data_IF_248326660603
#
_entry.id   IF_248326660603
#
_cell.length_a   1.000
_cell.length_b   1.000
_cell.length_c   1.000
_cell.angle_alpha   90.00
_cell.angle_beta   90.00
_cell.angle_gamma   90.00
#
_symmetry.space_group_name_H-M   'P 1'
#
loop_
_entity.id
_entity.type
_entity.pdbx_description
1 polymer ?
#
# COMPACT_ATOMS: atom_id res chain seq x y z
N UNK A 1 -11.34 -16.46 27.38
CA UNK A 1 -10.31 -15.87 26.91
C UNK A 1 -10.82 -15.18 25.63
N UNK A 2 -10.15 -13.86 26.12
CA UNK A 2 -9.86 -12.89 24.50
C UNK A 2 -9.11 -13.52 23.24
N UNK A 3 -9.82 -13.41 21.84
CA UNK A 3 -9.31 -13.44 21.20
C UNK A 3 -7.99 -12.45 21.27
N UNK A 4 -7.39 -13.27 20.42
CA UNK A 4 -6.24 -12.23 20.26
C UNK A 4 -6.07 -10.93 19.65
N UNK A 5 -6.20 -9.64 19.41
CA UNK A 5 -6.55 -8.50 18.86
C UNK A 5 -5.03 -9.12 17.52
N UNK A 6 -5.75 -8.33 16.54
CA UNK A 6 -5.25 -8.16 15.23
C UNK A 6 -4.89 -6.89 14.86
N UNK A 7 -3.59 -6.86 14.92
CA UNK A 7 -3.42 -5.21 14.06
C UNK A 7 -3.04 -4.99 12.65
N UNK A 8 -3.76 -4.01 12.68
CA UNK A 8 -3.13 -3.30 11.01
C UNK A 8 -2.84 -2.14 10.92
N UNK A 9 -1.79 -1.93 11.07
CA UNK A 9 -0.68 -0.83 10.98
C UNK A 9 -1.00 0.43 9.91
N UNK A 10 -1.03 1.77 9.94
CA UNK A 10 -0.96 2.09 8.37
C UNK A 10 0.07 3.28 9.03
N UNK A 11 0.95 3.26 7.70
CA UNK A 11 2.45 3.61 8.38
C UNK A 11 2.40 5.03 7.17
N UNK A 12 3.16 5.87 7.82
CA UNK A 12 3.51 7.65 7.20
C UNK A 12 5.09 7.30 7.61
N UNK A 13 6.10 6.92 6.55
CA UNK A 13 7.23 7.45 6.27
C UNK A 13 8.20 7.22 8.04
N UNK A 14 9.07 6.51 8.33
CA UNK A 14 9.68 5.82 9.21
C UNK A 14 11.04 5.79 9.33
N UNK A 15 11.88 5.68 10.72
CA UNK A 15 13.00 4.85 10.84
C UNK A 15 12.98 3.81 11.94
N UNK A 16 14.04 2.80 11.51
CA UNK A 16 14.06 1.82 12.21
C UNK A 16 14.08 1.52 14.08
N UNK A 17 13.91 0.62 14.90
CA UNK A 17 14.32 0.08 15.92
C UNK A 17 14.08 -1.21 15.80
N UNK A 18 15.25 -2.20 16.53
CA UNK A 18 15.30 -3.82 16.84
C UNK A 18 13.77 -4.36 17.06
N UNK A 19 12.94 -3.87 16.90
CA UNK A 19 11.75 -5.39 16.94
C UNK A 19 10.68 -5.91 15.85
N UNK A 20 10.90 -7.10 16.18
CA UNK A 20 9.96 -7.50 14.76
C UNK A 20 8.28 -6.70 14.54
N UNK A 21 7.68 -5.76 15.26
CA UNK A 21 6.97 -4.99 15.60
C UNK A 21 7.22 -4.07 14.31
N UNK A 22 8.49 -3.54 14.31
CA UNK A 22 8.56 -2.27 13.77
C UNK A 22 8.48 -2.04 11.95
N UNK A 23 8.80 -0.75 11.85
CA UNK A 23 8.86 -0.84 9.75
C UNK A 23 10.18 -0.79 9.55
N UNK A 24 10.81 -1.45 8.90
CA UNK A 24 11.88 -1.70 8.13
C UNK A 24 12.33 -0.36 6.92
N UNK A 25 13.50 -0.16 7.08
CA UNK A 25 14.05 1.27 6.61
C UNK A 25 14.06 1.11 5.15
N UNK A 26 13.82 0.15 4.65
CA UNK A 26 13.12 -0.15 2.58
C UNK A 26 11.88 0.70 2.68
N UNK A 27 10.74 0.39 3.72
CA UNK A 27 9.58 1.14 3.88
C UNK A 27 10.35 2.92 3.33
N UNK A 28 10.96 3.52 4.08
CA UNK A 28 11.63 4.60 4.13
C UNK A 28 11.97 5.01 3.01
N UNK A 29 13.74 4.62 2.71
CA UNK A 29 14.61 4.60 2.20
C UNK A 29 14.32 4.61 0.25
N UNK A 30 13.27 3.41 0.36
CA UNK A 30 12.66 3.71 -0.99
C UNK A 30 12.09 4.81 -1.16
N UNK A 31 11.22 5.88 -0.26
CA UNK A 31 10.65 6.61 -0.56
C UNK A 31 11.57 7.98 -0.29
N UNK A 32 12.50 7.91 0.25
CA UNK A 32 13.10 8.67 0.59
C UNK A 32 14.53 8.77 -0.92
N UNK A 33 14.75 8.20 -0.98
CA UNK A 33 16.22 8.00 -2.18
C UNK A 33 15.11 8.41 -3.74
N UNK A 34 13.87 8.38 -3.64
CA UNK A 34 13.05 8.82 -4.75
C UNK A 34 12.80 10.17 -4.82
N UNK A 35 12.16 10.97 -3.53
CA UNK A 35 11.97 12.36 -3.07
C UNK A 35 13.06 13.03 -2.75
N UNK A 36 14.07 12.52 -2.58
CA UNK A 36 15.13 13.96 -1.66
C UNK A 36 16.33 13.60 -2.78
N UNK A 37 16.37 13.34 -3.97
CA UNK A 37 17.45 13.18 -5.31
C UNK A 37 16.29 13.40 -6.25
N UNK A 38 15.30 13.27 -7.00
CA UNK A 38 14.86 13.49 -7.76
C UNK A 38 13.96 14.43 -8.15
N UNK A 39 14.95 15.54 -9.51
CA UNK A 39 14.05 17.17 -9.67
C UNK A 39 12.40 16.70 -10.76
N UNK A 40 12.48 16.11 -10.67
CA UNK A 40 10.61 15.15 -11.35
C UNK A 40 9.54 15.46 -10.19
N UNK A 41 9.74 15.30 -9.42
CA UNK A 41 8.66 15.48 -8.03
C UNK A 41 8.35 16.69 -7.21
N UNK A 42 9.42 17.62 -7.60
CA UNK A 42 9.27 19.18 -6.63
C UNK A 42 8.34 19.68 -7.93
N UNK A 43 7.74 19.07 -8.78
CA UNK A 43 6.98 20.47 -9.51
C UNK A 43 5.80 20.64 -8.89
N UNK A 44 5.70 21.85 -8.97
CA UNK A 44 4.93 22.67 -8.10
C UNK A 44 3.39 22.57 -8.38
N UNK A 45 2.79 21.53 -6.92
CA UNK A 45 1.52 21.09 -6.93
C UNK A 45 1.24 21.81 -6.26
N UNK A 46 0.15 23.10 -6.06
CA UNK A 46 -0.66 23.72 -5.38
C UNK A 46 -1.40 23.35 -4.20
N UNK A 47 -1.85 21.96 -3.96
CA UNK A 47 -2.47 21.49 -3.26
C UNK A 47 -2.20 20.00 -2.51
N UNK A 48 -2.07 19.46 -1.62
CA UNK A 48 -2.19 18.48 -0.90
C UNK A 48 -2.18 17.44 -1.92
N UNK A 49 -1.13 16.18 -2.25
CA UNK A 49 -1.90 14.92 -2.74
C UNK A 49 -1.19 14.25 -2.19
N UNK A 50 -1.61 12.95 -2.82
CA UNK A 50 -0.78 11.37 -1.94
C UNK A 50 0.12 11.54 -3.67
N UNK A 51 1.30 11.30 -3.38
CA UNK A 51 2.37 10.74 -4.42
C UNK A 51 3.04 9.91 -4.37
N UNK A 52 2.50 8.69 -3.39
CA UNK A 52 3.10 7.25 -3.18
C UNK A 52 2.23 6.68 -2.28
N UNK A 53 1.42 5.20 -3.04
CA UNK A 53 0.95 4.97 -2.16
C UNK A 53 1.65 3.56 -1.74
N UNK A 54 1.79 2.46 -0.73
CA UNK A 54 2.71 1.08 -0.77
C UNK A 54 1.98 0.73 0.80
N UNK A 55 2.44 -0.87 0.32
CA UNK A 55 1.34 -1.87 1.08
C UNK A 55 2.39 -2.90 1.25
N UNK A 56 3.29 -3.13 2.42
CA UNK A 56 3.57 -4.34 2.39
C UNK A 56 2.76 -5.57 3.60
N UNK A 57 2.78 -6.73 2.85
CA UNK A 57 1.96 -8.16 3.22
C UNK A 57 2.74 -9.19 3.01
N UNK A 58 2.10 -10.38 3.73
CA UNK A 58 2.63 -11.78 3.30
C UNK A 58 1.05 -12.12 2.35
N UNK A 59 2.06 -12.17 1.10
CA UNK A 59 1.49 -12.88 -0.23
C UNK A 59 1.37 -14.69 0.06
N UNK A 60 0.00 -14.87 -0.31
CA UNK A 60 -0.18 -16.44 0.09
C UNK A 60 -0.45 -17.18 -1.12
N UNK A 61 -0.90 -18.18 -0.55
CA UNK A 61 -1.72 -19.26 -2.27
C UNK A 61 -2.75 -18.71 -2.60
N UNK A 62 -3.76 -18.71 -4.11
CA UNK A 62 -4.84 -18.53 -3.82
C UNK A 62 -5.77 -17.22 -3.61
N UNK A 63 -6.17 -17.54 -2.88
CA UNK A 63 -7.45 -16.45 -2.24
C UNK A 63 -6.55 -15.28 -1.34
N UNK A 64 -5.46 -16.02 -1.06
CA UNK A 64 -3.90 -15.40 0.13
C UNK A 64 -3.52 -14.50 -0.64
N UNK A 65 -4.11 -14.39 -2.10
CA UNK A 65 -3.04 -13.39 -2.73
C UNK A 65 -3.32 -11.69 -1.80
N UNK A 66 -2.13 -10.59 -1.82
CA UNK A 66 -2.25 -9.51 -1.93
C UNK A 66 -2.73 -9.01 -2.96
N UNK A 67 -3.74 -7.89 -2.43
CA UNK A 67 -4.94 -7.04 -3.39
C UNK A 67 -4.19 -5.49 -2.95
N UNK A 68 -3.24 -4.81 -3.51
CA UNK A 68 -3.66 -3.02 -3.69
C UNK A 68 -4.93 -3.01 -4.65
N UNK A 69 -5.59 -1.53 -4.06
CA UNK A 69 -6.97 -1.20 -5.02
C UNK A 69 -6.41 0.52 -4.81
N UNK A 70 -6.61 1.29 -6.13
CA UNK A 70 -6.33 2.89 -6.43
C UNK A 70 -7.22 3.25 -7.06
N UNK A 71 -7.68 4.41 -6.95
CA UNK A 71 -8.21 5.20 -7.62
C UNK A 71 -7.49 6.48 -8.65
N UNK A 72 -7.23 6.76 -9.71
CA UNK A 72 -7.47 7.67 -10.67
C UNK A 72 -8.44 8.76 -10.76
N UNK A 73 -8.58 9.70 -9.69
CA UNK A 73 -8.90 11.26 -9.57
C UNK A 73 -8.87 11.94 -10.63
N UNK A 74 -9.50 13.06 -10.86
CA UNK A 74 -9.49 14.72 -11.77
C UNK A 74 -10.15 13.85 -13.11
N UNK A 75 -10.35 14.39 -14.31
CA UNK A 75 -10.80 14.35 -15.69
C UNK A 75 -9.98 14.09 -16.79
N UNK A 76 -8.86 14.23 -15.83
CA UNK A 76 -7.83 13.67 -16.91
C UNK A 76 -6.25 12.02 -16.64
N UNK A 77 -6.27 11.48 -17.64
CA UNK A 77 -5.58 10.65 -17.33
C UNK A 77 -4.52 10.82 -16.17
N UNK A 78 -3.94 9.64 -15.53
CA UNK A 78 -2.89 9.81 -14.59
C UNK A 78 -1.40 8.77 -15.04
N UNK A 79 -0.40 8.69 -15.23
CA UNK A 79 1.05 8.19 -15.57
C UNK A 79 1.24 7.70 -14.20
N UNK A 80 1.67 6.35 -13.59
CA UNK A 80 1.92 6.15 -13.18
C UNK A 80 2.33 4.19 -13.17
N UNK A 81 3.54 4.18 -11.91
CA UNK A 81 4.45 3.09 -11.94
C UNK A 81 3.68 2.49 -10.64
N UNK A 82 3.59 0.96 -11.15
CA UNK A 82 3.76 0.57 -10.11
C UNK A 82 4.76 -0.80 -10.02
N UNK A 83 5.00 -0.68 -8.56
CA UNK A 83 6.45 -1.90 -8.17
C UNK A 83 5.59 -3.18 -7.04
N UNK A 84 6.23 -4.36 -7.86
CA UNK A 84 5.93 -5.14 -6.95
C UNK A 84 7.35 -5.74 -6.26
N UNK A 85 8.07 -5.78 -5.18
CA UNK A 85 9.26 -5.97 -4.32
C UNK A 85 9.13 -6.81 -3.65
N UNK A 86 10.32 -8.13 -3.48
CA UNK A 86 10.35 -8.61 -2.78
C UNK A 86 11.70 -9.15 -2.86
N UNK A 87 12.24 -9.67 -3.65
CA UNK A 87 13.63 -10.41 -3.60
C UNK A 87 14.36 -9.53 -2.48
N UNK A 88 14.56 -8.16 -2.77
CA UNK A 88 15.36 -7.26 -2.09
C UNK A 88 15.10 -6.98 -0.51
N UNK A 89 13.84 -7.35 -0.55
CA UNK A 89 13.93 -7.35 0.99
C UNK A 89 14.28 -7.51 2.36
N UNK A 90 15.08 -8.94 2.27
CA UNK A 90 16.08 -9.41 3.18
C UNK A 90 17.60 -7.99 3.28
N UNK A 91 17.43 -7.40 2.15
CA UNK A 91 18.64 -6.44 2.48
C UNK A 91 17.75 -5.62 3.79
N UNK A 92 16.85 -5.20 3.94
CA UNK A 92 16.42 -4.19 4.90
C UNK A 92 15.79 -5.23 6.32
N UNK A 93 16.03 -6.33 6.16
CA UNK A 93 15.56 -7.04 7.43
C UNK A 93 14.29 -7.93 7.45
N UNK A 94 14.17 -8.21 6.21
CA UNK A 94 12.36 -9.18 5.93
C UNK A 94 12.93 -10.55 6.01
N UNK A 95 13.15 -11.29 6.93
CA UNK A 95 13.74 -12.42 6.16
C UNK A 95 13.00 -13.35 5.21
N UNK A 96 11.69 -13.32 5.22
CA UNK A 96 10.40 -13.90 4.98
C UNK A 96 9.82 -13.72 3.64
N UNK A 97 10.82 -13.10 2.84
CA UNK A 97 10.48 -11.64 1.64
C UNK A 97 9.89 -13.33 0.32
N UNK A 98 8.73 -12.74 -0.31
CA UNK A 98 8.78 -13.53 -1.80
C UNK A 98 9.91 -13.50 -2.29
N UNK A 99 10.39 -14.28 -3.16
CA UNK A 99 11.36 -14.41 -3.94
C UNK A 99 11.54 -13.90 -5.13
N UNK A 100 9.87 -14.25 -5.78
CA UNK A 100 9.92 -14.06 -7.11
C UNK A 100 8.22 -13.49 -6.96
N UNK A 101 8.43 -12.28 -7.86
CA UNK A 101 6.98 -11.35 -7.33
C UNK A 101 6.29 -11.43 -8.89
N UNK A 102 5.55 -11.26 -9.00
CA UNK A 102 4.32 -11.25 -10.08
C UNK A 102 2.94 -10.10 -9.56
N UNK A 103 3.11 -9.28 -10.39
CA UNK A 103 2.10 -8.28 -10.47
C UNK A 103 1.03 -8.34 -11.45
N UNK A 104 0.10 -8.26 -11.47
CA UNK A 104 -1.42 -8.09 -12.49
C UNK A 104 -2.16 -6.78 -12.22
N UNK A 105 -2.10 -6.06 -13.29
CA UNK A 105 -2.90 -4.55 -12.90
C UNK A 105 -3.96 -4.91 -13.57
N UNK A 106 -6.05 -4.62 -12.78
CA UNK A 106 -7.11 -5.02 -13.37
C UNK A 106 -7.18 -3.44 -13.71
N UNK A 107 -8.61 -3.51 -14.81
CA UNK A 107 -9.73 -2.20 -14.13
C UNK A 107 -10.81 -2.64 -13.54
N UNK A 108 -11.33 -1.87 -13.10
CA UNK A 108 -13.04 -1.98 -12.44
C UNK A 108 -13.64 -3.06 -12.85
N UNK A 109 -13.74 -3.44 -14.20
CA UNK A 109 -14.54 -4.59 -14.58
C UNK A 109 -13.70 -5.55 -14.35
N UNK A 110 -12.42 -6.00 -13.83
CA UNK A 110 -11.65 -6.87 -13.79
C UNK A 110 -10.84 -7.70 -14.80
N UNK A 111 -10.95 -6.71 -15.74
CA UNK A 111 -10.03 -7.13 -17.38
C UNK A 111 -8.79 -6.51 -16.89
N UNK A 112 -7.81 -7.64 -17.06
CA UNK A 112 -6.20 -7.53 -16.71
C UNK A 112 -5.98 -6.44 -17.84
N UNK A 113 -5.31 -5.53 -17.86
CA UNK A 113 -4.51 -4.04 -18.24
C UNK A 113 -3.27 -4.43 -18.86
N UNK A 114 -2.45 -4.89 -17.86
CA UNK A 114 -0.66 -5.02 -17.99
C UNK A 114 -0.65 -6.45 -16.90
N UNK A 115 0.94 -6.85 -17.09
CA UNK A 115 1.49 -7.82 -15.84
C UNK A 115 2.81 -7.67 -16.07
N UNK A 116 3.77 -7.86 -15.34
CA UNK A 116 5.20 -7.95 -15.12
C UNK A 116 5.47 -9.31 -13.76
N UNK A 117 6.56 -9.22 -14.40
CA UNK A 117 7.53 -10.86 -13.35
C UNK A 117 8.72 -10.13 -13.28
N UNK A 118 9.31 -10.29 -14.56
CA UNK A 118 10.65 -9.58 -14.18
C UNK A 118 10.71 -8.44 -14.83
N UNK A 119 10.97 -7.52 -14.35
CA UNK A 119 10.60 -6.12 -14.48
C UNK A 119 11.92 -5.55 -15.51
N UNK A 120 12.91 -5.77 -15.74
CA UNK A 120 14.09 -5.60 -16.67
C UNK A 120 13.82 -6.21 -18.26
N UNK A 121 12.64 -6.88 -18.53
CA UNK A 121 12.53 -7.99 -19.73
C UNK A 121 10.79 -6.34 -20.26
N UNK A 122 10.60 -6.03 -19.53
CA UNK A 122 9.05 -5.16 -20.24
C UNK A 122 9.91 -3.82 -21.50
N UNK A 123 8.81 -3.30 -21.71
CA UNK A 123 8.90 -2.73 -22.64
C UNK A 123 9.14 -1.43 -22.30
N UNK A 124 8.71 -1.02 -21.29
CA UNK A 124 9.17 -0.22 -20.63
C UNK A 124 9.92 0.21 -19.12
N UNK A 125 10.99 -0.93 -19.33
CA UNK A 125 11.93 -0.94 -18.55
C UNK A 125 12.95 0.35 -18.63
N UNK A 126 13.34 0.79 -19.84
CA UNK A 126 14.24 2.26 -19.83
C UNK A 126 13.38 3.02 -19.26
N UNK A 127 12.50 3.47 -19.16
CA UNK A 127 11.38 4.59 -19.35
C UNK A 127 11.45 4.46 -17.40
N UNK A 128 11.15 3.30 -16.53
CA UNK A 128 11.01 3.48 -15.44
C UNK A 128 12.33 3.67 -14.44
N UNK A 129 13.26 3.26 -15.20
CA UNK A 129 14.87 3.65 -14.42
C UNK A 129 15.09 4.85 -15.03
N UNK A 130 14.55 5.35 -16.12
CA UNK A 130 14.53 7.26 -16.14
C UNK A 130 14.63 7.87 -15.23
N UNK A 131 13.37 7.63 -14.79
CA UNK A 131 12.57 8.09 -13.31
C UNK A 131 13.08 7.57 -12.04
N UNK A 132 14.31 6.88 -12.26
CA UNK A 132 14.75 6.08 -10.69
C UNK A 132 13.89 5.45 -10.20
N UNK A 133 12.74 4.69 -10.69
CA UNK A 133 11.88 3.87 -10.35
C UNK A 133 12.05 2.23 -10.14
N UNK A 134 13.10 1.77 -11.04
CA UNK A 134 13.81 0.78 -10.81
C UNK A 134 13.86 -0.37 -9.94
N UNK A 135 13.51 -1.23 -9.87
CA UNK A 135 13.36 -1.85 -8.72
C UNK A 135 15.08 -2.66 -8.45
N UNK A 136 15.28 -3.01 -7.68
CA UNK A 136 17.05 -3.30 -7.12
C UNK A 136 17.84 -4.27 -8.32
N UNK A 137 16.31 -5.88 -8.11
CA UNK A 137 16.51 -6.89 -8.27
C UNK A 137 15.76 -6.87 -9.91
N UNK A 138 16.40 -7.93 -10.87
CA UNK A 138 15.47 -8.56 -12.00
C UNK A 138 14.30 -9.12 -12.06
N UNK A 139 14.42 -9.77 -10.82
CA UNK A 139 13.24 -10.58 -10.37
C UNK A 139 12.31 -10.10 -9.80
N UNK A 140 12.05 -8.83 -9.76
CA UNK A 140 11.29 -7.97 -9.24
C UNK A 140 10.54 -7.05 -10.13
N UNK A 141 9.00 -7.02 -10.38
CA UNK A 141 7.88 -7.00 -10.82
C UNK A 141 7.78 -4.98 -11.21
N UNK A 142 7.34 -4.32 -12.30
CA UNK A 142 7.15 -2.88 -12.78
C UNK A 142 6.23 -2.78 -13.60
N UNK A 143 5.37 -2.11 -13.59
CA UNK A 143 4.37 -1.45 -14.64
C UNK A 143 4.47 -0.44 -14.69
N UNK A 144 4.72 0.57 -15.88
CA UNK A 144 4.43 1.68 -16.06
C UNK A 144 3.14 1.88 -17.47
N UNK A 145 2.15 2.89 -16.91
CA UNK A 145 1.51 2.97 -18.06
C UNK A 145 0.68 4.03 -17.33
N UNK A 146 -0.32 4.36 -18.53
CA UNK A 146 -0.72 5.64 -18.31
C UNK A 146 -2.60 5.35 -17.73
N UNK A 147 -3.53 5.90 -17.24
CA UNK A 147 -4.68 5.11 -16.88
C UNK A 147 -5.61 6.39 -16.58
N UNK A 148 -7.23 6.27 -17.28
CA UNK A 148 -8.02 6.64 -17.17
C UNK A 148 -8.34 7.44 -15.64
N UNK A 149 -9.57 8.37 -15.41
CA UNK A 149 -10.31 8.43 -14.47
C UNK A 149 -10.87 7.05 -14.17
N UNK A 150 -10.64 5.77 -12.72
CA UNK A 150 -11.60 5.23 -12.72
C UNK A 150 -10.90 4.35 -11.70
N UNK A 151 -10.92 3.55 -10.67
CA UNK A 151 -10.65 2.30 -9.95
C UNK A 151 -9.86 1.35 -10.98
N UNK A 152 -8.57 0.96 -10.09
CA UNK A 152 -7.88 -0.02 -10.24
C UNK A 152 -7.28 -0.92 -9.24
N UNK A 153 -7.11 -2.25 -9.68
CA UNK A 153 -6.57 -3.66 -8.95
C UNK A 153 -5.12 -3.87 -9.45
N UNK A 154 -4.03 -3.73 -8.40
CA UNK A 154 -3.26 -5.06 -8.46
C UNK A 154 -3.29 -5.98 -7.71
N UNK A 155 -2.96 -7.34 -8.31
CA UNK A 155 -2.68 -8.14 -7.79
C UNK A 155 -1.63 -8.94 -7.37
N UNK A 156 -0.81 -9.32 -6.61
CA UNK A 156 0.39 -9.51 -6.11
C UNK A 156 0.58 -10.97 -6.11
N UNK A 157 1.16 -11.70 -6.27
CA UNK A 157 1.26 -13.67 -6.17
C UNK A 157 2.86 -13.31 -6.42
N UNK A 158 3.02 -14.68 -5.82
CA UNK A 158 4.42 -15.31 -6.68
C UNK A 158 4.56 -15.57 -8.07
N UNK A 159 5.48 -15.49 -8.95
CA UNK A 159 5.68 -16.49 -9.95
C UNK A 159 5.71 -17.66 -9.95
N UNK A 160 5.48 -19.09 -10.28
CA UNK A 160 5.89 -20.14 -9.90
C UNK A 160 7.04 -20.54 -10.91
N UNK A 161 7.82 -20.65 -10.97
CA UNK A 161 8.98 -20.94 -11.70
C UNK A 161 9.69 -22.36 -11.25
N UNK A 162 8.82 -22.80 -10.61
CA UNK A 162 9.25 -24.35 -10.20
C UNK A 162 10.35 -24.87 -8.75
N UNK A 163 10.41 -23.48 -8.13
CA UNK A 163 11.19 -23.87 -7.12
C UNK A 163 10.77 -24.27 -5.69
N UNK A 164 9.32 -24.11 -5.56
CA UNK A 164 8.61 -24.53 -4.53
C UNK A 164 8.22 -23.16 -3.87
N UNK A 165 9.19 -21.67 -3.46
CA UNK A 165 8.99 -20.64 -3.20
C UNK A 165 8.00 -19.91 -3.61
N UNK A 166 6.74 -20.23 -3.26
CA UNK A 166 5.28 -19.87 -3.81
C UNK A 166 4.77 -18.87 -2.50
N UNK A 167 5.47 -18.41 -1.14
CA UNK A 167 4.84 -17.57 -0.44
C UNK A 167 5.78 -16.83 0.29
N UNK A 168 5.48 -15.22 0.78
CA UNK A 168 6.43 -14.78 1.53
C UNK A 168 5.88 -13.13 1.66
N UNK A 169 6.77 -12.34 2.05
CA UNK A 169 6.08 -10.94 2.34
C UNK A 169 6.87 -10.31 0.79
N UNK A 170 5.63 -9.45 0.44
CA UNK A 170 5.95 -8.31 -0.37
C UNK A 170 5.46 -7.09 -0.33
N UNK A 171 5.96 -6.08 -0.85
CA UNK A 171 5.67 -4.69 -0.78
C UNK A 171 5.41 -4.08 -2.23
N UNK A 172 3.85 -3.64 -2.57
CA UNK A 172 3.56 -3.32 -3.62
C UNK A 172 3.41 -1.60 -3.56
N UNK A 173 3.91 -1.21 -4.32
CA UNK A 173 3.84 0.32 -4.75
C UNK A 173 3.19 0.95 -5.72
N UNK A 174 2.55 2.41 -5.73
CA UNK A 174 2.39 3.10 -6.79
C UNK A 174 2.53 4.41 -6.49
N UNK A 175 3.48 4.48 -7.88
CA UNK A 175 4.42 5.96 -7.75
C UNK A 175 3.04 7.08 -9.17
N UNK A 176 2.49 8.12 -8.58
CA UNK A 176 1.82 9.00 -9.56
C UNK A 176 2.83 9.93 -10.02
N UNK A 177 3.49 9.77 -11.39
CA UNK A 177 4.19 10.60 -12.03
C UNK A 177 3.89 12.06 -12.01
N UNK A 178 2.88 12.30 -11.89
CA UNK A 178 2.39 13.87 -12.17
C UNK A 178 2.83 14.39 -13.31
N UNK A 179 2.72 13.39 -14.42
CA UNK A 179 2.58 13.77 -15.99
C UNK A 179 1.45 15.08 -16.42
N UNK A 180 0.37 14.50 -15.92
CA UNK A 180 -1.13 14.79 -16.43
C UNK A 180 -1.60 15.51 -15.07
N UNK A 181 -3.05 16.14 -15.50
CA UNK A 181 -3.72 16.19 -14.52
C UNK A 181 -4.85 15.60 -13.70
N UNK A 182 -4.62 13.83 -13.70
CA UNK A 182 -4.99 13.02 -12.68
C UNK A 182 -4.85 12.42 -11.79
N UNK A 183 -4.79 12.39 -10.75
CA UNK A 183 -3.90 12.12 -9.45
C UNK A 183 -4.48 11.00 -8.64
N UNK A 184 -3.61 10.12 -8.29
CA UNK A 184 -3.40 9.03 -7.41
C UNK A 184 -4.79 9.53 -5.96
N UNK A 185 -5.67 9.02 -5.68
CA UNK A 185 -6.08 9.32 -4.29
C UNK A 185 -6.80 8.81 -3.38
N UNK A 186 -6.78 7.22 -3.27
CA UNK A 186 -6.89 6.06 -2.36
C UNK A 186 -6.41 5.09 -2.79
N UNK A 187 -5.79 4.67 -1.61
CA UNK A 187 -5.22 3.01 -1.71
C UNK A 187 -6.27 2.38 -0.61
N UNK A 188 -6.63 1.35 -0.94
CA UNK A 188 -7.08 0.11 -0.04
C UNK A 188 -6.63 -1.43 -0.31
N UNK A 189 -6.39 -2.22 0.57
CA UNK A 189 -5.45 -3.30 0.43
C UNK A 189 -6.30 -4.10 1.20
N UNK A 190 -5.59 -5.25 0.78
CA UNK A 190 -6.79 -6.55 1.19
C UNK A 190 -5.06 -7.61 0.81
N UNK A 191 -5.04 -8.35 2.81
CA UNK A 191 -4.02 -9.02 2.90
C UNK A 191 -4.23 -9.94 3.84
N UNK A 192 -3.48 -10.94 4.42
CA UNK A 192 -3.85 -11.68 5.18
C UNK A 192 -2.98 -11.34 6.76
N UNK A 193 -4.16 -11.27 7.49
CA UNK A 193 -3.53 -10.54 9.05
C UNK A 193 -3.53 -11.61 9.95
N UNK A 194 -2.57 -12.19 10.81
CA UNK A 194 -2.67 -13.18 11.41
C UNK A 194 -2.89 -12.44 13.03
N UNK A 195 -3.30 -12.94 14.03
CA UNK A 195 -3.65 -13.05 15.29
C UNK A 195 -2.63 -13.17 16.62
N UNK A 196 -1.79 -13.97 15.78
CA UNK A 196 -0.42 -14.11 16.86
C UNK A 196 0.80 -12.83 16.55
N UNK A 197 0.93 -11.98 15.76
CA UNK A 197 1.69 -11.03 15.87
C UNK A 197 2.62 -11.10 14.72
N UNK A 198 2.69 -12.90 13.64
CA UNK A 198 3.96 -12.95 12.35
C UNK A 198 3.08 -12.47 11.39
N UNK A 199 2.12 -11.70 11.00
CA UNK A 199 2.15 -11.40 9.62
C UNK A 199 1.04 -9.66 9.75
N UNK A 200 1.17 -8.79 9.36
CA UNK A 200 0.78 -7.78 9.49
C UNK A 200 0.48 -7.21 8.25
N UNK A 201 -0.40 -6.23 7.98
CA UNK A 201 -1.21 -5.20 7.01
C UNK A 201 -0.45 -3.85 7.39
N UNK A 202 0.85 -3.56 6.47
CA UNK A 202 0.92 -2.59 6.45
C UNK A 202 0.85 -1.56 5.36
N UNK A 203 -0.22 -0.01 5.60
CA UNK A 203 0.10 0.56 4.47
C UNK A 203 0.35 1.61 4.68
N UNK A 204 1.08 2.16 3.44
CA UNK A 204 2.28 3.45 3.69
C UNK A 204 1.58 4.63 2.47
N UNK A 205 1.60 5.90 3.03
CA UNK A 205 1.46 6.98 1.62
C UNK A 205 2.37 7.72 2.32
N UNK A 206 2.51 8.51 1.15
CA UNK A 206 2.99 10.38 1.38
C UNK A 206 2.66 11.05 1.13
N UNK A 207 2.46 12.62 1.48
CA UNK A 207 1.55 13.61 1.32
C UNK A 207 3.00 14.43 0.65
N UNK A 208 2.83 14.97 -0.62
CA UNK A 208 3.44 15.91 -1.11
C UNK A 208 2.61 17.30 -1.57
N UNK A 209 3.11 18.30 -1.40
CA UNK A 209 2.96 19.47 -1.63
C UNK A 209 3.11 20.41 -0.70
N UNK A 210 2.33 21.44 -0.30
CA UNK A 210 3.17 22.55 0.62
C UNK A 210 2.06 22.96 1.84
N UNK A 211 0.65 22.27 1.80
CA UNK A 211 0.00 21.78 2.75
C UNK A 211 -0.76 20.76 3.37
N UNK A 212 -0.93 21.14 4.76
CA UNK A 212 -1.54 19.69 5.18
C UNK A 212 -2.32 18.99 4.88
N UNK A 213 -2.66 17.75 4.79
CA UNK A 213 -3.74 16.73 4.24
C UNK A 213 -4.51 15.72 5.19
N UNK A 214 -5.90 16.61 5.61
CA UNK A 214 -7.15 15.19 6.08
C UNK A 214 -6.74 13.99 5.29
N UNK A 215 -6.90 12.87 6.13
CA UNK A 215 -6.84 11.74 5.55
C UNK A 215 -7.70 10.91 7.12
N UNK A 216 -8.42 10.18 6.24
CA UNK A 216 -9.06 9.17 6.82
C UNK A 216 -8.93 7.19 6.22
N UNK A 217 -8.39 6.64 7.47
CA UNK A 217 -7.72 5.30 7.62
C UNK A 217 -8.60 4.21 7.79
N UNK A 218 -8.96 3.33 7.75
CA UNK A 218 -10.00 2.18 7.95
C UNK A 218 -9.49 1.14 8.11
N UNK A 219 -9.69 0.37 9.16
CA UNK A 219 -9.09 -1.27 8.97
C UNK A 219 -10.32 -1.73 9.15
N UNK A 220 -10.67 -2.77 7.90
CA UNK A 220 -11.73 -3.37 8.21
C UNK A 220 -12.28 -5.02 7.67
N UNK A 221 -12.74 -5.15 8.61
CA UNK A 221 -12.80 -6.77 9.12
C UNK A 221 -13.88 -7.78 8.54
N UNK A 222 -15.06 -7.71 9.73
CA UNK A 222 -16.10 -8.52 9.49
C UNK A 222 -17.12 -8.18 8.70
N UNK A 223 -17.07 -7.19 8.13
CA UNK A 223 -18.75 -6.57 6.95
C UNK A 223 -17.42 -7.03 5.71
N UNK A 224 -16.23 -7.63 5.56
CA UNK A 224 -16.09 -8.30 4.11
C UNK A 224 -16.59 -9.61 3.72
N UNK A 225 -17.23 -10.09 4.95
CA UNK A 225 -18.08 -11.35 4.99
C UNK A 225 -19.17 -11.19 3.81
N UNK A 226 -19.82 -10.11 4.01
CA UNK A 226 -20.72 -9.66 2.98
C UNK A 226 -20.09 -9.72 1.57
N UNK A 227 -18.96 -9.71 0.97
CA UNK A 227 -18.21 -9.66 -0.17
C UNK A 227 -18.06 -11.35 -0.80
N UNK A 228 -18.02 -11.85 0.39
CA UNK A 228 -16.94 -13.39 0.00
C UNK A 228 -16.02 -14.10 0.78
N UNK A 229 -15.39 -12.99 1.78
CA UNK A 229 -14.15 -13.35 2.52
C UNK A 229 -15.05 -14.25 3.28
N UNK A 230 -14.19 -15.43 3.56
CA UNK A 230 -14.70 -16.56 4.25
C UNK A 230 -14.48 -16.16 5.60
N UNK A 231 -13.04 -16.12 6.19
CA UNK A 231 -12.32 -15.72 7.16
C UNK A 231 -11.74 -14.49 7.39
N UNK A 232 -12.80 -13.30 7.15
CA UNK A 232 -12.56 -11.62 8.00
C UNK A 232 -11.85 -11.64 9.45
N UNK A 233 -11.21 -11.23 9.50
CA UNK A 233 -10.33 -10.37 10.47
C UNK A 233 -11.73 -9.80 11.51
N UNK A 234 -11.91 -10.53 13.06
CA UNK A 234 -13.32 -10.40 13.52
C UNK A 234 -13.12 -8.80 14.17
N UNK A 235 -11.82 -8.12 14.92
CA UNK A 235 -11.39 -6.89 15.31
C UNK A 235 -10.61 -6.31 15.32
N UNK A 236 -10.55 -5.66 14.02
CA UNK A 236 -9.03 -4.78 13.25
C UNK A 236 -9.43 -3.87 14.30
N UNK A 237 -7.76 -3.83 14.96
CA UNK A 237 -6.59 -2.15 15.40
C UNK A 237 -6.22 -1.55 14.48
N UNK A 238 -6.07 -0.42 14.01
CA UNK A 238 -5.18 0.24 13.14
C UNK A 238 -4.66 1.45 13.98
N UNK A 239 -3.26 1.47 13.70
CA UNK A 239 -2.11 1.81 14.25
C UNK A 239 -2.18 3.44 13.07
N UNK A 240 -1.64 4.69 13.15
CA UNK A 240 -1.28 5.07 12.42
C UNK A 240 -0.19 5.95 13.14
N UNK A 241 1.19 5.78 12.01
CA UNK A 241 2.55 5.98 12.94
C UNK A 241 3.10 7.25 11.86
N UNK A 242 4.26 7.88 11.92
CA UNK A 242 4.84 8.78 11.57
C UNK A 242 6.18 8.41 10.95
N UNK A 243 6.53 9.39 9.83
CA UNK A 243 8.20 8.83 9.45
C UNK A 243 9.02 8.47 10.57
N UNK A 244 8.78 8.40 11.69
CA UNK A 244 9.96 7.88 12.87
C UNK A 244 9.56 7.14 13.93
N UNK A 245 8.08 6.19 13.20
CA UNK A 245 8.15 5.03 13.71
C UNK A 245 7.33 5.50 14.94
N UNK A 246 7.03 6.90 15.40
CA UNK A 246 6.03 7.38 16.85
C UNK A 246 4.59 7.16 16.09
N UNK A 247 4.01 6.44 16.95
CA UNK A 247 2.02 6.00 16.76
C UNK A 247 1.35 7.27 17.17
N UNK A 248 1.43 7.84 16.76
CA UNK A 248 0.34 9.07 15.85
C UNK A 248 -0.81 9.40 17.09
N UNK A 249 -1.91 8.03 16.70
CA UNK A 249 -2.80 7.67 16.85
C UNK A 249 -3.31 6.24 16.48
N UNK A 250 -4.30 5.74 17.14
CA UNK A 250 -4.56 4.71 16.90
C UNK A 250 -6.30 4.38 17.26
N UNK A 251 -6.94 3.26 17.03
CA UNK A 251 -8.13 3.19 16.89
C UNK A 251 -8.75 1.74 16.86
N UNK A 252 -9.44 1.27 17.99
CA UNK A 252 -9.77 -0.14 17.80
C UNK A 252 -11.36 -0.40 17.16
N UNK A 253 -12.32 0.56 18.07
CA UNK A 253 -13.48 0.63 17.17
C UNK A 253 -14.02 1.29 16.95
N UNK A 254 -14.13 1.96 15.77
CA UNK A 254 -14.67 3.44 15.16
C UNK A 254 -14.89 4.14 15.96
N UNK A 255 -16.97 4.21 16.70
CA UNK A 255 -17.48 4.59 17.33
C UNK A 255 -17.18 5.09 18.31
N UNK A 256 -15.78 4.75 19.06
CA UNK A 256 -15.24 5.46 20.06
C UNK A 256 -14.14 6.12 19.82
N UNK A 257 -13.86 6.53 18.85
CA UNK A 257 -12.79 7.60 18.30
C UNK A 257 -13.49 9.18 18.07
N UNK A 258 -12.65 9.71 18.73
CA UNK A 258 -12.84 11.57 18.71
C UNK A 258 -13.41 11.95 17.17
N UNK A 259 -12.88 11.17 16.82
CA UNK A 259 -13.70 11.81 15.38
C UNK A 259 -15.05 11.12 14.62
N UNK A 260 -15.58 10.10 14.72
CA UNK A 260 -16.74 9.39 14.75
C UNK A 260 -17.56 9.77 13.71
N UNK A 261 -18.33 10.93 14.49
CA UNK A 261 -19.12 11.83 14.33
C UNK A 261 -18.72 12.35 12.75
N UNK A 262 -17.21 12.80 12.54
CA UNK A 262 -17.23 13.05 11.38
C UNK A 262 -16.86 12.35 10.27
N UNK A 263 -16.25 11.17 10.56
CA UNK A 263 -15.94 9.97 10.19
C UNK A 263 -17.61 9.69 9.06
N UNK A 264 -18.37 9.80 10.07
CA UNK A 264 -19.86 9.03 9.89
C UNK A 264 -20.69 10.11 8.55
N UNK A 265 -20.40 11.76 9.04
CA UNK A 265 -20.87 12.62 8.62
C UNK A 265 -20.09 12.85 6.30
N UNK A 266 -18.84 12.47 6.23
CA UNK A 266 -18.34 11.93 5.19
C UNK A 266 -18.47 11.22 4.55
N UNK A 267 -19.46 9.81 4.96
CA UNK A 267 -20.05 8.68 4.48
C UNK A 267 -18.76 7.44 4.79
N UNK A 268 -17.61 7.79 5.48
CA UNK A 268 -16.97 6.90 5.54
C UNK A 268 -16.83 6.12 6.59
N UNK A 269 -17.77 6.11 7.21
CA UNK A 269 -17.94 5.07 8.57
C UNK A 269 -17.81 3.46 8.46
N UNK A 270 -17.21 2.71 8.75
CA UNK A 270 -17.13 1.76 8.97
C UNK A 270 -18.75 1.06 8.95
N UNK A 271 -18.97 0.14 8.72
CA UNK A 271 -20.86 -0.06 8.67
C UNK A 271 -20.48 -1.31 10.29
N UNK A 272 -19.18 -2.11 10.60
CA UNK A 272 -19.81 -2.91 11.77
C UNK A 272 -19.05 -1.66 13.15
N UNK A 273 -19.25 -2.20 14.31
CA UNK A 273 -18.49 -1.71 15.41
C UNK A 273 -17.88 -1.75 15.75
N UNK A 274 -17.16 -3.28 15.44
CA UNK A 274 -15.78 -3.30 16.03
C UNK A 274 -14.77 -3.47 14.64
N UNK A 275 -15.25 -2.66 14.11
CA UNK A 275 -14.17 -2.23 12.60
C UNK A 275 -13.55 -0.66 13.39
N UNK A 276 -12.46 -0.89 12.54
CA UNK A 276 -11.62 0.43 13.57
C UNK A 276 -11.45 1.62 12.08
N UNK A 277 -11.74 2.98 12.63
CA UNK A 277 -11.33 4.22 11.50
C UNK A 277 -10.70 5.46 12.90
N UNK A 278 -9.86 6.24 12.22
CA UNK A 278 -9.85 6.95 12.67
C UNK A 278 -9.17 8.09 11.65
N UNK A 279 -9.47 9.66 12.30
CA UNK A 279 -8.73 11.23 10.91
C UNK A 279 -7.85 11.25 11.39
N UNK A 280 -7.09 11.97 10.26
CA UNK A 280 -5.68 12.60 11.00
C UNK A 280 -5.59 13.75 10.27
N UNK A 281 -5.23 14.66 10.13
CA UNK A 281 -4.33 16.16 9.55
C UNK A 281 -2.81 16.05 9.54
N UNK A 282 -2.26 15.79 8.85
CA UNK A 282 -0.74 15.32 8.36
C UNK A 282 -0.20 16.69 7.56
N UNK A 283 1.34 16.96 7.82
CA UNK A 283 1.78 17.54 7.33
C UNK A 283 2.69 17.31 6.49
N UNK A 284 2.86 17.30 4.84
CA UNK A 284 3.83 17.11 3.80
C UNK A 284 5.04 16.32 4.18
#
# INVERSE_FOLDING_TARGET
QASPQQVVTAIMNSTVSNSVDDLQTDDITGAKSIYDTGPAFQSSIPAPNLVNLSTRAFVGLGENAVIGGFIIQGSQPATVVVRGIGYSLPAVGITNALEDVFIELHNAGGQTLATSDDWIDDSWASTIASYHLDPANSRESAILTTLNPGSYTVVVRSFDNGDGHLTGTALVELYDLHTSGGRAGNISTRGQVLGDGSQFLIGGFIIGGAQPKTVVVRAIGPSLSAVGISQPLSDPLVELHDGSGTTLTSNDNWQAGPNAAQIQAEGLAPTQPSESALQATLNP
#
